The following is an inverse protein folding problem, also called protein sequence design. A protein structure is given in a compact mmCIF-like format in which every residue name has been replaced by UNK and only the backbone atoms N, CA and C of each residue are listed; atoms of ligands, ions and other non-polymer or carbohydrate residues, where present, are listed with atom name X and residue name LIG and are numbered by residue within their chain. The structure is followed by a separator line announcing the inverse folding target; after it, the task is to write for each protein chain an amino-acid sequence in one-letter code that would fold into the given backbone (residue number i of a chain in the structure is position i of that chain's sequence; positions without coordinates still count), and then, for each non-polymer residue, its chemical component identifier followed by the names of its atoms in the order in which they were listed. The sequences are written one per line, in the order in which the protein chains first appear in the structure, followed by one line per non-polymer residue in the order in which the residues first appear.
data_IF_227397429845
#
_entry.id   IF_227397429845
#
_cell.length_a   1.000
_cell.length_b   1.000
_cell.length_c   1.000
_cell.angle_alpha   90.00
_cell.angle_beta   90.00
_cell.angle_gamma   90.00
#
_symmetry.space_group_name_H-M   'P 1'
#
loop_
_entity.id
_entity.type
_entity.pdbx_description
1 polymer ?
#
# COMPACT_ATOMS: atom_id res chain seq x y z
N UNK A 1 -54.27 -26.15 15.12
CA UNK A 1 -53.40 -26.60 15.93
C UNK A 1 -52.76 -27.98 15.46
N UNK A 2 -53.55 -28.77 14.83
CA UNK A 2 -52.71 -30.48 14.21
C UNK A 2 -51.52 -29.87 12.73
N UNK A 3 -52.09 -28.61 11.97
CA UNK A 3 -51.64 -28.85 10.95
C UNK A 3 -50.24 -27.64 10.99
N UNK A 4 -50.36 -26.52 12.34
CA UNK A 4 -49.24 -25.87 12.64
C UNK A 4 -47.92 -26.57 13.47
N UNK A 5 -48.73 -28.00 13.92
CA UNK A 5 -47.54 -28.69 14.68
C UNK A 5 -46.71 -29.83 13.48
N UNK A 6 -47.63 -30.01 12.54
CA UNK A 6 -47.03 -30.73 11.02
C UNK A 6 -45.80 -30.10 10.99
N UNK A 7 -46.44 -28.59 10.22
CA UNK A 7 -45.40 -27.80 9.99
C UNK A 7 -44.13 -27.14 10.47
N UNK A 8 -44.19 -27.06 12.55
CA UNK A 8 -43.22 -26.99 13.34
C UNK A 8 -42.35 -28.23 13.09
N UNK A 9 -42.47 -29.01 13.12
CA UNK A 9 -42.00 -30.75 12.79
C UNK A 9 -41.22 -30.75 11.58
N UNK A 10 -41.89 -30.39 10.23
CA UNK A 10 -41.12 -30.15 8.80
C UNK A 10 -39.80 -29.05 9.19
N UNK A 11 -39.96 -27.99 9.76
CA UNK A 11 -39.15 -26.73 9.83
C UNK A 11 -38.02 -27.42 10.80
N UNK A 12 -38.68 -28.05 11.98
CA UNK A 12 -37.16 -28.71 12.74
C UNK A 12 -36.50 -30.11 11.88
N UNK A 13 -36.95 -30.65 10.85
CA UNK A 13 -36.70 -32.15 10.31
C UNK A 13 -35.77 -31.22 9.44
N UNK A 14 -35.90 -30.34 8.21
CA UNK A 14 -35.60 -29.49 7.50
C UNK A 14 -34.31 -29.02 8.04
N UNK A 15 -34.32 -27.98 9.58
CA UNK A 15 -33.11 -27.57 9.98
C UNK A 15 -31.78 -28.35 10.58
N UNK A 16 -31.98 -29.65 10.57
CA UNK A 16 -31.23 -30.62 10.96
C UNK A 16 -30.42 -31.52 9.50
N UNK A 17 -30.12 -31.11 8.66
CA UNK A 17 -29.58 -31.30 7.51
C UNK A 17 -28.52 -31.07 7.46
N UNK A 18 -27.34 -32.53 7.91
CA UNK A 18 -25.80 -32.45 7.47
C UNK A 18 -25.73 -32.59 5.90
N UNK A 19 -26.05 -32.55 5.26
CA UNK A 19 -26.35 -32.12 3.37
C UNK A 19 -25.29 -30.83 3.35
N UNK A 20 -23.93 -30.96 3.02
CA UNK A 20 -23.06 -29.59 2.82
C UNK A 20 -24.01 -28.62 1.63
N UNK A 21 -24.77 -29.45 0.71
CA UNK A 21 -25.31 -28.83 -0.24
C UNK A 21 -25.95 -27.66 0.13
N UNK A 22 -26.92 -28.34 0.78
CA UNK A 22 -28.44 -27.55 1.34
C UNK A 22 -27.76 -26.55 2.74
N UNK A 23 -26.66 -26.81 3.46
CA UNK A 23 -26.06 -25.69 4.00
C UNK A 23 -25.56 -24.82 3.29
N UNK A 24 -25.12 -24.88 1.94
CA UNK A 24 -24.23 -23.80 1.40
C UNK A 24 -25.43 -23.19 0.74
N UNK A 25 -26.86 -23.47 0.28
CA UNK A 25 -27.71 -23.33 -0.81
C UNK A 25 -28.59 -22.06 0.31
N UNK A 26 -28.86 -22.56 1.63
CA UNK A 26 -29.81 -21.82 3.04
C UNK A 26 -28.48 -20.68 3.23
N UNK A 27 -26.87 -21.03 2.91
CA UNK A 27 -26.35 -19.96 3.68
C UNK A 27 -26.65 -18.58 2.34
N UNK A 28 -26.45 -18.83 1.04
CA UNK A 28 -26.17 -18.14 -0.06
C UNK A 28 -28.07 -17.67 -0.35
N UNK A 29 -28.77 -18.33 0.13
CA UNK A 29 -30.47 -17.83 0.43
C UNK A 29 -30.52 -16.93 2.04
N UNK A 30 -29.68 -16.57 2.74
CA UNK A 30 -29.72 -15.41 3.51
C UNK A 30 -29.23 -14.00 2.97
N UNK A 31 -28.33 -14.01 2.39
CA UNK A 31 -28.13 -12.73 1.57
C UNK A 31 -29.31 -12.25 0.26
N UNK A 32 -29.64 -11.04 0.86
CA UNK A 32 -30.31 -10.61 -0.64
C UNK A 32 -29.69 -9.65 -1.95
N UNK A 33 -29.98 -10.19 -2.72
CA UNK A 33 -29.42 -10.13 -4.13
C UNK A 33 -29.23 -8.70 -4.09
N UNK A 34 -27.82 -8.45 -4.26
CA UNK A 34 -28.02 -6.52 -5.11
C UNK A 34 -28.47 -6.52 -6.19
N UNK A 35 -28.98 -4.93 -5.60
CA UNK A 35 -29.95 -4.25 -6.69
C UNK A 35 -28.57 -3.43 -7.38
N UNK A 36 -28.78 -2.53 -8.51
CA UNK A 36 -28.31 -2.35 -9.54
C UNK A 36 -27.61 -1.12 -8.80
N UNK A 37 -28.29 -0.76 -8.28
CA UNK A 37 -28.17 0.82 -7.58
C UNK A 37 -26.90 0.54 -6.45
N UNK A 38 -27.42 -0.74 -5.43
CA UNK A 38 -26.35 -1.46 -4.19
C UNK A 38 -25.05 -1.60 -4.98
N UNK A 39 -25.24 -2.01 -5.98
CA UNK A 39 -24.26 -2.53 -6.93
C UNK A 39 -22.76 -1.49 -7.38
N UNK A 40 -23.59 -0.14 -7.89
CA UNK A 40 -22.93 1.01 -8.24
C UNK A 40 -22.50 1.79 -6.80
N UNK A 41 -23.39 1.44 -5.98
CA UNK A 41 -22.28 2.16 -4.62
C UNK A 41 -21.18 1.32 -3.89
N UNK A 42 -21.31 0.11 -4.18
CA UNK A 42 -20.16 -0.82 -3.49
C UNK A 42 -19.03 -0.20 -4.55
N UNK A 43 -19.16 -0.58 -5.94
CA UNK A 43 -17.98 0.02 -6.93
C UNK A 43 -17.53 1.15 -6.34
N UNK A 44 -18.58 2.17 -6.09
CA UNK A 44 -17.68 3.66 -6.01
C UNK A 44 -17.20 2.97 -4.65
N UNK A 45 -17.43 2.78 -3.38
CA UNK A 45 -17.07 2.55 -2.53
C UNK A 45 -15.43 1.63 -2.29
N UNK A 46 -15.41 0.90 -3.17
CA UNK A 46 -14.30 0.21 -3.69
C UNK A 46 -13.12 1.14 -4.18
N UNK A 47 -13.50 1.87 -5.45
CA UNK A 47 -12.81 2.99 -5.77
C UNK A 47 -12.38 3.63 -4.86
N UNK A 48 -13.15 3.85 -4.36
CA UNK A 48 -13.03 5.70 -3.03
C UNK A 48 -11.84 5.01 -2.34
N UNK A 49 -11.68 3.66 -2.04
CA UNK A 49 -10.89 2.89 -0.79
C UNK A 49 -9.59 2.91 -1.79
N UNK A 50 -9.77 2.27 -3.31
CA UNK A 50 -8.36 2.01 -3.42
C UNK A 50 -7.84 3.62 -4.06
N UNK A 51 -8.40 4.46 -4.40
CA UNK A 51 -7.73 6.14 -4.28
C UNK A 51 -7.13 6.70 -2.97
N UNK A 52 -7.72 6.06 -1.59
CA UNK A 52 -7.54 6.40 -0.35
C UNK A 52 -5.51 5.71 -0.03
N UNK A 53 -6.12 4.56 -0.26
CA UNK A 53 -4.64 3.80 -0.36
C UNK A 53 -3.88 4.49 -1.31
N UNK A 54 -3.47 4.45 -2.43
CA UNK A 54 -2.76 4.97 -3.54
C UNK A 54 -2.29 6.93 -3.15
N UNK A 55 -3.55 7.54 -2.14
CA UNK A 55 -2.93 8.55 -1.83
C UNK A 55 -2.10 8.21 -0.48
N UNK A 56 -2.48 7.54 0.28
CA UNK A 56 -1.13 7.14 1.36
C UNK A 56 0.01 6.71 0.85
N UNK A 57 0.16 5.54 -0.44
CA UNK A 57 1.44 5.24 -0.50
C UNK A 57 2.21 6.60 -1.10
N UNK A 58 1.45 7.05 -1.96
CA UNK A 58 2.26 8.47 -2.96
C UNK A 58 3.22 9.26 -1.24
N UNK A 59 2.53 9.20 0.03
CA UNK A 59 3.27 10.07 0.66
C UNK A 59 4.49 9.53 1.42
N UNK A 60 4.88 8.14 0.75
CA UNK A 60 6.09 7.58 0.78
C UNK A 60 7.15 6.89 0.01
N UNK A 61 8.21 7.73 0.44
CA UNK A 61 9.13 8.04 -1.17
C UNK A 61 9.98 6.21 -1.51
N UNK A 62 9.93 5.13 -0.31
CA UNK A 62 10.74 3.89 -0.55
C UNK A 62 9.28 3.41 -1.67
N UNK A 63 8.10 3.54 -1.19
CA UNK A 63 6.90 3.12 -2.26
C UNK A 63 7.17 3.50 -3.70
N UNK A 64 7.20 4.88 -3.92
CA UNK A 64 7.41 5.43 -5.27
C UNK A 64 8.79 4.53 -5.68
N UNK A 65 10.32 5.06 -4.93
CA UNK A 65 11.44 3.82 -5.67
C UNK A 65 10.66 2.18 -5.73
N UNK A 66 9.96 1.35 -5.43
CA UNK A 66 9.73 0.74 -5.35
C UNK A 66 8.98 0.62 -6.97
N UNK A 67 7.82 1.43 -7.26
CA UNK A 67 6.98 1.51 -8.56
C UNK A 67 8.34 1.55 -9.78
N UNK A 68 8.96 2.34 -9.42
CA UNK A 68 10.77 2.79 -10.82
C UNK A 68 11.17 1.21 -10.22
N UNK A 69 11.33 0.72 -9.48
CA UNK A 69 11.83 -0.78 -9.63
C UNK A 69 10.75 -1.83 -10.42
N UNK A 70 9.90 -2.32 -10.47
CA UNK A 70 8.53 -2.56 -11.60
C UNK A 70 8.86 -1.93 -12.26
N UNK A 71 8.88 -0.63 -12.66
CA UNK A 71 8.90 -0.08 -13.98
C UNK A 71 10.17 -0.42 -15.25
N UNK A 72 11.29 -0.36 -14.56
CA UNK A 72 12.25 -1.13 -14.81
C UNK A 72 12.13 -2.37 -15.33
N UNK A 73 11.71 -3.30 -14.11
CA UNK A 73 10.97 -5.17 -14.71
C UNK A 73 10.25 -5.10 -15.84
N UNK A 74 9.33 -4.29 -15.95
CA UNK A 74 8.52 -3.77 -17.47
C UNK A 74 9.16 -3.79 -18.29
N UNK A 75 10.22 -2.83 -18.19
CA UNK A 75 11.46 -2.27 -19.16
C UNK A 75 11.81 -3.36 -20.01
N UNK A 76 12.72 -3.92 -19.37
CA UNK A 76 13.07 -5.44 -19.60
C UNK A 76 12.77 -6.38 -19.80
N UNK A 77 11.01 -6.53 -19.27
CA UNK A 77 10.75 -7.56 -20.07
C UNK A 77 10.54 -8.70 -19.14
N UNK A 78 10.51 -8.55 -18.36
CA UNK A 78 10.81 -9.65 -16.71
C UNK A 78 9.25 -9.92 -15.85
N UNK A 79 8.51 -9.00 -16.03
CA UNK A 79 7.57 -8.70 -15.85
C UNK A 79 6.52 -7.92 -16.74
N UNK A 80 5.19 -8.95 -17.31
CA UNK A 80 4.42 -8.16 -18.03
C UNK A 80 3.34 -7.06 -17.44
N UNK A 81 3.23 -6.06 -18.23
CA UNK A 81 2.63 -5.12 -17.80
C UNK A 81 1.43 -5.25 -17.25
N UNK A 82 0.66 -6.05 -17.71
CA UNK A 82 -0.95 -6.43 -17.14
C UNK A 82 -0.76 -6.66 -15.75
N UNK A 83 -0.03 -7.41 -15.11
CA UNK A 83 0.13 -7.96 -13.99
C UNK A 83 0.32 -6.52 -13.09
N UNK A 84 0.50 -5.43 -13.33
CA UNK A 84 0.94 -4.25 -12.43
C UNK A 84 0.13 -3.41 -12.68
N UNK A 85 -0.45 -2.96 -14.09
CA UNK A 85 -1.00 -1.82 -14.25
C UNK A 85 -2.43 -2.27 -15.41
N UNK A 86 -3.68 -2.21 -14.33
CA UNK A 86 -4.88 -2.12 -15.31
C UNK A 86 -5.17 -1.48 -16.34
N UNK A 87 -4.77 -0.71 -16.62
CA UNK A 87 -5.32 0.72 -17.43
C UNK A 87 -4.94 2.47 -16.66
N UNK A 88 -5.22 2.83 -17.17
CA UNK A 88 -5.37 4.74 -16.78
C UNK A 88 -6.50 5.03 -16.71
N UNK A 89 -6.72 6.00 -15.53
CA UNK A 89 -7.79 7.03 -15.52
C UNK A 89 -7.08 8.12 -16.19
N UNK A 90 -8.38 8.60 -17.01
CA UNK A 90 -9.01 9.99 -17.79
C UNK A 90 -9.81 10.36 -17.63
N UNK A 91 -10.08 11.56 -16.97
CA UNK A 91 -11.49 11.93 -16.73
C UNK A 91 -12.05 12.45 -18.02
N UNK A 92 -11.41 12.76 -19.03
CA UNK A 92 -12.09 12.80 -20.32
C UNK A 92 -12.78 11.69 -21.34
N UNK A 93 -12.44 10.87 -20.82
CA UNK A 93 -12.60 9.58 -21.58
C UNK A 93 -13.37 8.53 -20.87
N UNK A 94 -14.06 7.98 -21.86
CA UNK A 94 -15.23 6.80 -21.13
C UNK A 94 -13.97 5.73 -20.61
N UNK A 95 -14.41 4.83 -19.30
CA UNK A 95 -13.36 4.18 -18.77
C UNK A 95 -13.36 2.82 -19.73
N UNK A 96 -12.26 2.43 -20.54
CA UNK A 96 -11.29 1.75 -21.05
C UNK A 96 -10.95 0.68 -20.13
N UNK A 97 -12.26 0.39 -19.47
CA UNK A 97 -11.89 -0.76 -18.52
C UNK A 97 -11.70 -2.03 -19.65
N UNK A 98 -10.55 -2.71 -19.61
CA UNK A 98 -9.95 -3.97 -20.55
C UNK A 98 -10.10 -5.00 -19.13
N UNK A 99 -11.48 -5.43 -18.58
CA UNK A 99 -11.68 -6.40 -17.49
C UNK A 99 -10.68 -7.80 -17.45
N UNK A 100 -10.38 -8.37 -16.91
CA UNK A 100 -9.80 -9.75 -17.27
C UNK A 100 -10.04 -10.60 -17.89
N UNK A 101 -11.50 -10.60 -17.74
CA UNK A 101 -12.68 -11.16 -18.59
C UNK A 101 -12.68 -11.49 -19.91
N UNK A 102 -12.05 -10.05 -20.12
CA UNK A 102 -12.11 -9.86 -21.69
C UNK A 102 -11.05 -10.70 -22.23
N UNK A 103 -9.64 -11.14 -21.59
CA UNK A 103 -8.56 -11.78 -22.28
C UNK A 103 -9.50 -13.67 -22.16
N UNK A 104 -10.51 -13.92 -21.82
CA UNK A 104 -10.90 -15.35 -21.56
C UNK A 104 -12.09 -15.48 -22.99
N UNK A 105 -12.85 -14.48 -22.68
CA UNK A 105 -14.27 -14.64 -24.08
C UNK A 105 -13.50 -14.53 -25.60
N UNK A 106 -11.94 -14.16 -25.65
CA UNK A 106 -11.83 -13.93 -27.07
C UNK A 106 -10.80 -15.13 -27.43
N UNK A 107 -11.23 -16.48 -26.79
CA UNK A 107 -10.04 -17.38 -26.51
C UNK A 107 -11.64 -18.78 -27.43
N UNK A 108 -12.62 -18.58 -27.39
CA UNK A 108 -13.88 -19.35 -27.61
C UNK A 108 -14.33 -19.05 -28.93
N UNK A 109 -14.12 -18.82 -29.71
CA UNK A 109 -14.53 -18.12 -30.94
C UNK A 109 -13.32 -19.16 -31.97
N UNK A 110 -13.38 -20.06 -31.96
CA UNK A 110 -12.28 -20.57 -32.78
C UNK A 110 -13.65 -21.36 -34.01
N UNK A 111 -13.65 -19.72 -35.18
CA UNK A 111 -13.88 -20.47 -36.70
C UNK A 111 -14.17 -18.99 -36.94
N UNK A 112 -12.42 -18.23 -37.59
CA UNK A 112 -12.13 -17.48 -38.60
C UNK A 112 -11.09 -17.26 -38.76
N UNK A 113 -9.93 -17.53 -39.73
CA UNK A 113 -8.52 -17.17 -39.94
C UNK A 113 -8.02 -16.74 -38.83
N UNK A 114 -7.26 -17.65 -38.15
CA UNK A 114 -6.61 -17.76 -37.08
C UNK A 114 -5.55 -16.60 -36.63
N UNK A 115 -5.58 -15.08 -36.85
CA UNK A 115 -4.36 -14.61 -36.42
C UNK A 115 -5.04 -12.99 -36.45
N UNK A 116 -6.32 -12.39 -36.32
CA UNK A 116 -6.90 -11.41 -36.17
C UNK A 116 -6.91 -10.95 -34.59
N UNK A 117 -6.91 -11.43 -33.75
CA UNK A 117 -6.93 -11.28 -32.52
C UNK A 117 -6.24 -11.48 -31.51
N UNK A 118 -5.40 -12.45 -31.61
CA UNK A 118 -3.90 -12.19 -31.29
C UNK A 118 -2.99 -11.08 -31.36
N UNK A 119 -3.12 -10.80 -32.65
CA UNK A 119 -2.15 -9.21 -33.10
C UNK A 119 -2.70 -8.24 -32.54
N UNK A 120 -4.33 -7.97 -32.52
CA UNK A 120 -5.10 -6.74 -32.00
C UNK A 120 -4.47 -6.85 -30.63
N UNK A 121 -4.73 -8.12 -29.48
CA UNK A 121 -4.73 -8.07 -28.11
C UNK A 121 -2.76 -7.47 -27.87
N UNK A 122 -1.84 -7.97 -28.79
CA UNK A 122 -0.48 -7.58 -28.35
C UNK A 122 -0.47 -6.07 -28.59
N UNK A 123 -1.07 -5.50 -29.57
CA UNK A 123 -1.09 -4.34 -30.00
C UNK A 123 -1.17 -3.62 -28.95
N UNK A 124 -2.16 -3.89 -28.35
CA UNK A 124 -3.33 -2.95 -26.94
C UNK A 124 -2.33 -3.49 -25.88
N UNK A 125 -1.41 -4.46 -25.73
CA UNK A 125 -0.53 -4.73 -24.72
C UNK A 125 0.46 -3.71 -25.05
N UNK A 126 1.56 -3.35 -25.84
CA UNK A 126 2.27 -2.91 -25.94
C UNK A 126 1.63 -0.98 -26.17
N UNK A 127 0.87 -0.53 -26.27
CA UNK A 127 0.32 0.29 -26.25
C UNK A 127 0.42 0.42 -24.59
N UNK A 128 -0.43 0.17 -24.17
CA UNK A 128 -0.53 -0.09 -22.86
C UNK A 128 0.88 0.16 -21.74
N UNK A 129 1.73 -0.91 -22.38
CA UNK A 129 3.42 -0.51 -21.70
C UNK A 129 4.01 0.42 -21.98
N UNK A 130 3.86 1.35 -23.82
CA UNK A 130 4.42 2.30 -24.06
C UNK A 130 3.87 3.42 -23.14
N UNK A 131 2.32 3.69 -22.71
CA UNK A 131 1.74 5.08 -21.89
C UNK A 131 2.37 4.30 -20.77
N UNK A 132 2.10 3.28 -20.11
CA UNK A 132 2.61 3.13 -18.81
C UNK A 132 4.12 3.79 -18.46
N UNK A 133 4.99 3.40 -19.54
CA UNK A 133 6.54 3.89 -19.15
C UNK A 133 6.55 5.72 -19.21
N UNK A 134 5.84 5.83 -19.82
CA UNK A 134 5.93 7.46 -20.54
C UNK A 134 5.38 8.02 -19.08
N UNK A 135 4.03 7.39 -18.32
CA UNK A 135 3.79 8.31 -17.29
C UNK A 135 5.14 7.67 -16.02
N UNK A 136 5.20 6.50 -15.93
CA UNK A 136 6.66 6.22 -15.10
C UNK A 136 7.98 7.22 -14.86
N UNK A 137 8.06 7.52 -16.03
CA UNK A 137 9.35 8.43 -16.72
C UNK A 137 8.77 10.07 -16.39
N UNK A 138 7.68 9.80 -16.18
CA UNK A 138 7.48 11.54 -15.77
C UNK A 138 7.13 11.79 -13.96
N UNK A 139 6.59 10.57 -13.69
CA UNK A 139 6.85 10.29 -12.32
C UNK A 139 8.18 10.46 -11.40
N UNK A 140 8.95 9.88 -11.91
CA UNK A 140 10.52 10.03 -11.69
C UNK A 140 11.19 11.34 -11.84
N UNK A 141 10.56 12.15 -12.77
CA UNK A 141 11.13 13.63 -13.21
C UNK A 141 10.67 13.85 -11.77
N UNK A 142 9.35 14.18 -11.54
CA UNK A 142 8.88 14.47 -10.57
C UNK A 142 9.27 14.43 -8.92
N UNK A 143 9.58 12.97 -8.74
CA UNK A 143 10.55 12.61 -7.83
C UNK A 143 12.34 13.27 -7.70
N UNK A 144 12.74 13.19 -8.32
CA UNK A 144 14.07 13.78 -8.82
C UNK A 144 14.04 15.65 -8.49
N UNK A 145 12.68 15.97 -8.32
CA UNK A 145 12.48 17.34 -7.88
C UNK A 145 12.31 16.99 -6.57
N UNK A 146 11.70 16.28 -6.11
CA UNK A 146 11.42 16.10 -4.41
C UNK A 146 12.46 15.77 -3.87
N UNK A 147 13.62 15.21 -4.45
CA UNK A 147 14.68 14.84 -3.74
C UNK A 147 15.71 15.86 -3.88
N UNK A 148 15.40 17.04 -4.71
CA UNK A 148 16.27 18.34 -4.59
C UNK A 148 15.83 18.64 -3.97
N UNK A 149 14.60 19.02 -3.45
CA UNK A 149 13.92 19.92 -2.85
C UNK A 149 14.24 19.50 -1.09
N UNK A 150 14.10 18.38 -0.63
CA UNK A 150 14.34 17.56 0.31
C UNK A 150 16.28 17.79 0.74
N UNK A 151 16.68 18.37 -0.20
CA UNK A 151 18.20 18.22 0.15
C UNK A 151 18.66 19.10 0.21
N UNK A 152 17.71 20.52 0.20
CA UNK A 152 17.85 21.95 -0.66
C UNK A 152 17.56 22.48 1.54
N UNK A 153 16.39 22.43 1.30
CA UNK A 153 14.94 22.84 2.42
C UNK A 153 14.78 22.04 3.38
N UNK A 154 15.15 20.72 3.65
CA UNK A 154 14.52 19.45 3.95
C UNK A 154 13.23 19.08 4.08
N UNK A 155 13.07 17.96 4.76
CA UNK A 155 11.18 17.45 4.91
C UNK A 155 10.25 18.52 5.16
N UNK A 156 9.27 18.57 4.58
CA UNK A 156 7.91 19.67 5.07
C UNK A 156 8.29 21.07 4.20
N UNK A 157 9.49 21.42 3.44
CA UNK A 157 9.37 22.69 2.88
C UNK A 157 8.50 22.88 1.65
N UNK A 158 8.06 23.93 1.14
CA UNK A 158 7.14 24.07 0.48
C UNK A 158 7.11 23.36 -1.13
N UNK A 159 8.15 23.80 -1.46
CA UNK A 159 9.04 23.23 -2.29
C UNK A 159 9.03 21.34 -2.75
N UNK A 160 9.30 20.80 -1.69
CA UNK A 160 8.70 19.29 -1.07
C UNK A 160 7.32 19.03 -1.23
N UNK A 161 6.66 19.98 -0.47
CA UNK A 161 5.50 19.13 -0.41
C UNK A 161 4.29 19.76 -1.91
N UNK A 162 5.00 20.60 -2.42
CA UNK A 162 4.38 20.92 -4.08
C UNK A 162 4.82 19.49 -4.94
N UNK A 163 5.76 19.07 -4.92
CA UNK A 163 6.61 18.21 -5.46
C UNK A 163 5.93 16.52 -5.48
N UNK A 164 5.06 16.76 -3.79
CA UNK A 164 4.53 14.97 -3.23
C UNK A 164 3.31 15.80 -3.47
N UNK A 165 2.65 16.51 -4.12
CA UNK A 165 1.25 16.13 -4.34
C UNK A 165 0.95 16.08 -5.80
N UNK A 166 2.21 16.81 -6.57
CA UNK A 166 2.63 16.72 -7.79
C UNK A 166 2.69 15.00 -8.04
N UNK A 167 3.26 14.19 -7.61
CA UNK A 167 3.85 12.84 -7.61
C UNK A 167 2.39 12.02 -6.85
N UNK A 168 1.39 12.21 -6.27
CA UNK A 168 0.19 12.04 -5.98
C UNK A 168 -0.83 11.78 -6.88
N UNK A 169 -0.72 13.02 -7.47
CA UNK A 169 -1.66 13.64 -8.76
C UNK A 169 -1.56 12.84 -9.87
N UNK A 170 0.09 12.47 -10.56
CA UNK A 170 0.62 11.40 -11.32
C UNK A 170 0.05 10.03 -11.16
N UNK A 171 -0.13 9.57 -10.03
CA UNK A 171 -0.09 8.43 -9.32
C UNK A 171 -1.72 7.91 -9.27
N UNK A 172 -2.11 8.89 -9.27
CA UNK A 172 -4.00 8.96 -9.37
C UNK A 172 -4.22 8.61 -10.53
N UNK A 173 -3.43 9.15 -11.59
CA UNK A 173 -3.59 8.72 -13.13
C UNK A 173 -3.65 7.48 -13.85
N UNK A 174 -2.93 6.41 -12.69
CA UNK A 174 -2.53 5.14 -13.24
C UNK A 174 -3.19 4.03 -12.31
N UNK A 175 -3.78 3.64 -12.81
CA UNK A 175 -4.76 2.16 -12.32
C UNK A 175 -4.12 0.77 -12.36
N UNK A 176 -3.55 0.48 -10.85
CA UNK A 176 -2.76 -0.08 -10.80
C UNK A 176 -3.61 -1.41 -10.09
N UNK A 177 -2.97 -2.82 -10.54
CA UNK A 177 -3.75 -3.82 -10.15
C UNK A 177 -3.86 -4.11 -8.20
N UNK A 178 -5.04 -4.59 -7.87
CA UNK A 178 -5.03 -5.03 -6.76
C UNK A 178 -4.17 -5.09 -5.96
N UNK A 179 -3.71 -6.27 -6.67
CA UNK A 179 -2.10 -7.36 -5.89
C UNK A 179 -0.74 -6.47 -5.83
N UNK A 180 -0.69 -5.19 -6.71
CA UNK A 180 0.61 -4.05 -6.69
C UNK A 180 0.00 -3.50 -5.66
N UNK A 181 -1.25 -2.91 -5.38
CA UNK A 181 -1.76 -1.85 -4.32
C UNK A 181 -0.96 -2.81 -2.87
N UNK A 182 -1.49 -3.97 -3.04
CA UNK A 182 -1.04 -5.02 -1.65
C UNK A 182 0.13 -4.51 -1.37
N UNK A 183 1.26 -5.22 -2.60
CA UNK A 183 2.18 -5.54 -2.53
C UNK A 183 2.82 -4.00 -1.86
N UNK A 184 2.41 -2.65 -2.65
CA UNK A 184 3.09 -1.35 -2.12
C UNK A 184 2.79 -1.02 -0.75
N UNK A 185 1.19 -1.45 -0.10
CA UNK A 185 0.52 -1.37 1.04
C UNK A 185 1.50 -2.21 2.56
N UNK A 186 1.65 -3.29 1.73
CA UNK A 186 2.90 -4.05 2.88
C UNK A 186 4.00 -3.83 2.73
N UNK A 187 4.58 -3.09 1.86
CA UNK A 187 6.38 -2.63 2.21
C UNK A 187 6.16 -1.44 3.31
N UNK A 188 5.29 -0.58 3.42
CA UNK A 188 4.84 0.90 3.93
C UNK A 188 4.63 -0.10 5.28
N UNK A 189 3.48 -1.02 5.86
CA UNK A 189 3.86 -1.65 6.82
C UNK A 189 5.05 -2.32 7.13
N UNK A 190 5.67 -3.16 6.64
CA UNK A 190 7.17 -3.53 6.61
C UNK A 190 7.73 -2.09 7.78
N UNK A 191 7.90 -1.13 6.64
CA UNK A 191 8.59 0.05 7.17
C UNK A 191 8.35 0.68 8.26
N UNK A 192 7.07 0.92 8.57
CA UNK A 192 6.35 1.53 9.85
C UNK A 192 6.64 0.46 10.85
N UNK A 193 6.52 -0.73 10.93
CA UNK A 193 6.68 -1.89 12.16
C UNK A 193 8.87 -1.43 12.35
N UNK A 194 9.08 -1.56 10.90
CA UNK A 194 10.99 -1.62 11.56
C UNK A 194 11.10 -0.35 12.42
N UNK A 195 10.48 0.73 11.92
CA UNK A 195 10.33 2.26 13.11
C UNK A 195 10.26 1.95 14.03
N UNK A 196 8.87 1.51 14.36
CA UNK A 196 7.97 1.22 15.77
C UNK A 196 8.98 0.11 16.44
N UNK A 197 9.70 -1.04 15.94
CA UNK A 197 10.88 -1.58 16.55
C UNK A 197 11.70 -1.11 17.01
N UNK A 198 12.73 -0.08 16.24
CA UNK A 198 13.31 0.54 16.81
C UNK A 198 13.22 1.23 17.89
N UNK A 199 12.44 2.15 17.57
CA UNK A 199 11.49 3.15 18.64
C UNK A 199 11.31 2.43 19.83
N UNK A 200 10.86 1.32 19.82
CA UNK A 200 10.41 0.58 21.00
C UNK A 200 11.91 -0.19 22.04
N UNK A 201 12.88 -0.48 21.19
CA UNK A 201 14.13 -0.88 21.56
C UNK A 201 14.56 0.49 22.26
N UNK A 202 14.49 1.55 21.67
CA UNK A 202 15.68 2.99 22.55
C UNK A 202 14.94 2.89 23.51
N UNK A 203 13.46 2.90 23.95
CA UNK A 203 12.53 3.19 24.96
C UNK A 203 13.01 2.34 25.67
N UNK A 204 13.22 1.40 25.88
CA UNK A 204 13.68 0.24 26.61
C UNK A 204 14.99 0.56 26.94
N UNK A 205 15.81 0.67 26.61
CA UNK A 205 17.13 0.92 26.57
C UNK A 205 17.21 2.18 27.39
N UNK A 206 16.80 3.75 26.88
CA UNK A 206 16.87 4.31 27.85
C UNK A 206 16.08 4.91 29.23
N UNK A 207 14.76 4.12 29.00
CA UNK A 207 13.67 4.61 30.11
C UNK A 207 14.11 3.06 31.16
N UNK A 208 14.01 2.01 30.86
CA UNK A 208 14.61 0.51 31.40
C UNK A 208 15.70 0.87 32.10
N UNK A 209 16.55 0.58 31.29
CA UNK A 209 18.06 0.56 31.33
C UNK A 209 18.89 1.70 32.17
N UNK A 210 18.74 2.49 31.46
CA UNK A 210 19.36 4.16 32.03
C UNK A 210 18.45 4.73 33.11
N UNK A 211 17.09 4.27 33.27
CA UNK A 211 16.48 4.38 34.36
C UNK A 211 16.41 6.56 34.37
N UNK A 212 16.18 6.71 32.92
CA UNK A 212 15.65 8.22 32.36
C UNK A 212 14.03 7.93 32.53
N UNK A 213 13.16 8.84 33.10
CA UNK A 213 11.74 9.41 33.36
C UNK A 213 10.84 9.04 31.88
N UNK A 214 10.07 8.47 31.90
CA UNK A 214 9.45 8.57 30.93
C UNK A 214 8.69 9.99 29.95
N UNK A 215 8.32 10.85 31.23
CA UNK A 215 8.34 12.03 30.77
C UNK A 215 9.24 12.50 29.86
N UNK A 216 10.32 12.62 31.09
CA UNK A 216 11.65 13.03 29.75
C UNK A 216 12.04 12.77 29.06
N UNK A 217 11.76 11.05 28.73
CA UNK A 217 12.18 10.76 27.39
C UNK A 217 11.26 10.92 26.17
N UNK A 218 9.88 11.49 26.47
CA UNK A 218 9.07 11.87 25.58
C UNK A 218 8.92 13.30 25.23
N UNK A 219 9.45 14.04 26.14
CA UNK A 219 9.73 15.29 25.65
C UNK A 219 10.78 15.88 25.08
N UNK A 220 12.38 14.69 25.71
CA UNK A 220 13.33 15.21 24.72
C UNK A 220 13.76 14.19 24.00
N UNK A 221 13.24 13.12 23.63
CA UNK A 221 14.18 12.57 22.41
C UNK A 221 13.25 12.55 21.40
N UNK A 222 12.19 12.71 21.23
CA UNK A 222 11.70 12.79 19.62
C UNK A 222 12.35 13.92 18.68
N UNK A 223 12.61 15.24 18.86
CA UNK A 223 13.10 16.53 18.00
C UNK A 223 14.83 15.87 18.08
N UNK A 224 15.33 15.01 19.03
CA UNK A 224 16.55 14.64 18.91
C UNK A 224 17.05 13.15 18.10
N UNK A 225 15.77 12.62 17.74
CA UNK A 225 15.79 10.75 17.32
C UNK A 225 16.82 10.60 16.52
N UNK A 226 17.33 11.52 15.62
CA UNK A 226 18.84 10.81 14.83
C UNK A 226 20.25 11.75 14.89
N UNK A 227 19.86 12.21 15.88
CA UNK A 227 20.91 13.00 16.92
C UNK A 227 21.87 12.38 17.65
N UNK A 228 22.85 11.92 16.65
CA UNK A 228 23.86 10.80 17.53
C UNK A 228 24.43 11.46 18.96
N UNK A 229 24.12 12.65 18.56
CA UNK A 229 25.29 13.36 20.15
C UNK A 229 24.46 13.21 21.13
N UNK A 230 23.16 13.35 21.19
CA UNK A 230 22.12 13.66 21.95
C UNK A 230 22.84 12.53 23.02
N UNK A 231 22.82 11.61 23.06
CA UNK A 231 22.84 10.13 23.67
C UNK A 231 24.40 10.88 24.77
N UNK A 232 25.54 11.35 24.37
CA UNK A 232 26.64 11.66 24.69
C UNK A 232 26.35 13.32 25.90
N UNK A 233 25.59 14.50 24.78
CA UNK A 233 24.96 15.14 25.60
C UNK A 233 24.45 15.06 26.89
N UNK A 234 23.61 13.84 26.81
CA UNK A 234 23.21 13.22 28.17
C UNK A 234 23.54 12.83 29.27
N UNK A 235 24.78 11.99 29.18
CA UNK A 235 26.31 11.98 29.76
C UNK A 235 26.71 13.19 30.80
N UNK A 236 26.89 14.10 29.70
CA UNK A 236 27.55 14.91 30.39
C UNK A 236 26.79 15.99 31.53
N UNK A 237 25.49 16.06 31.16
CA UNK A 237 24.63 16.67 31.80
C UNK A 237 24.30 16.83 33.56
N UNK A 238 25.29 15.56 33.74
CA UNK A 238 25.20 15.26 35.36
C UNK A 238 23.75 15.03 35.93
N UNK A 239 23.14 13.98 35.26
CA UNK A 239 21.51 14.21 35.92
C UNK A 239 22.04 12.34 36.07
N UNK A 240 20.73 12.28 37.39
CA UNK A 240 20.80 10.47 37.71
C UNK A 240 20.71 9.78 36.99
N UNK A 241 20.71 9.31 35.42
CA UNK A 241 20.75 8.63 34.52
C UNK A 241 22.32 8.89 33.58
N UNK A 242 22.95 9.93 33.40
CA UNK A 242 23.59 10.04 33.20
C UNK A 242 24.96 9.14 33.32
N UNK A 243 25.32 8.56 34.96
CA UNK A 243 26.09 7.18 34.34
C UNK A 243 26.07 6.12 33.96
N UNK A 244 24.78 5.76 33.97
CA UNK A 244 24.07 4.23 33.48
C UNK A 244 23.90 4.51 31.83
N UNK A 245 23.69 6.10 31.56
CA UNK A 245 23.46 6.09 29.99
C UNK A 245 25.29 6.06 29.06
N UNK A 246 25.56 6.42 30.01
CA UNK A 246 27.18 5.98 29.59
C UNK A 246 27.79 4.90 29.25
N UNK A 247 27.41 4.07 29.69
CA UNK A 247 27.77 2.67 29.16
C UNK A 247 26.24 1.91 28.38
N UNK A 248 25.25 2.66 27.93
CA UNK A 248 24.30 2.09 26.72
C UNK A 248 24.95 3.29 25.65
N UNK A 249 26.22 4.37 25.35
CA UNK A 249 25.80 5.08 24.36
C UNK A 249 25.91 4.27 23.14
N UNK A 250 26.44 2.92 23.12
CA UNK A 250 27.05 2.26 21.85
C UNK A 250 25.67 1.70 21.54
N UNK A 251 24.67 1.06 21.86
CA UNK A 251 23.49 0.48 21.65
C UNK A 251 22.21 1.03 21.06
N UNK A 252 22.64 2.55 22.13
CA UNK A 252 21.89 3.65 21.90
C UNK A 252 22.14 4.49 20.13
N UNK A 253 23.23 4.53 19.83
CA UNK A 253 23.66 5.33 18.91
C UNK A 253 23.22 4.37 17.39
N UNK A 254 23.55 2.80 17.38
CA UNK A 254 22.82 1.61 16.59
C UNK A 254 22.24 1.73 16.46
N UNK A 255 21.01 1.86 17.15
CA UNK A 255 19.37 2.03 16.82
C UNK A 255 19.49 3.42 16.49
N UNK A 256 19.97 4.69 17.00
CA UNK A 256 19.95 5.47 15.56
C UNK A 256 20.12 5.76 14.92
N UNK A 257 21.10 5.22 14.54
CA UNK A 257 21.88 4.83 13.14
C UNK A 257 20.98 3.58 11.83
N UNK A 258 20.33 2.84 12.73
CA UNK A 258 19.62 2.16 12.43
C UNK A 258 18.13 2.93 11.55
N UNK A 259 17.80 4.01 12.45
CA UNK A 259 16.43 4.66 12.18
C UNK A 259 16.83 5.89 10.86
N UNK A 260 18.56 6.04 10.89
CA UNK A 260 18.51 7.07 9.78
C UNK A 260 18.47 6.26 8.82
N UNK A 261 19.57 4.98 8.60
CA UNK A 261 19.39 4.52 7.26
C UNK A 261 17.51 3.78 6.98
N UNK A 262 16.97 3.56 7.30
CA UNK A 262 15.37 3.20 7.34
C UNK A 262 15.03 5.09 6.43
N UNK A 263 15.42 5.76 6.90
CA UNK A 263 15.07 7.61 6.16
C UNK A 263 15.44 7.51 5.02
N UNK A 264 16.78 7.32 4.42
CA UNK A 264 17.31 7.05 3.32
C UNK A 264 17.12 5.88 2.11
#
# INVERSE_FOLDING_TARGET
EEAEAALSNVDNEFGRTTDPVRMYMREMGTVELLTREGEIEIAKRIEGGLMDMMEAISGSPATIAEIFVMAEEIRNGTVVISTVVDGFHDPDQADDYVAEEDFDEYDEDEDDDGNGGSKALTKKMEELKAEALRRFDLLRRHFEVMHKAYDKEGYGSQAYMKAQKKISEDLMTIRFTARTIEKLCENVRVQVEAVRRNERQLRQVIVEKCRMPQEVFAAQFPPNLLNLQWSVDQTAAGKPWSETMGRHIPPIQELQQNLADLQT
#
